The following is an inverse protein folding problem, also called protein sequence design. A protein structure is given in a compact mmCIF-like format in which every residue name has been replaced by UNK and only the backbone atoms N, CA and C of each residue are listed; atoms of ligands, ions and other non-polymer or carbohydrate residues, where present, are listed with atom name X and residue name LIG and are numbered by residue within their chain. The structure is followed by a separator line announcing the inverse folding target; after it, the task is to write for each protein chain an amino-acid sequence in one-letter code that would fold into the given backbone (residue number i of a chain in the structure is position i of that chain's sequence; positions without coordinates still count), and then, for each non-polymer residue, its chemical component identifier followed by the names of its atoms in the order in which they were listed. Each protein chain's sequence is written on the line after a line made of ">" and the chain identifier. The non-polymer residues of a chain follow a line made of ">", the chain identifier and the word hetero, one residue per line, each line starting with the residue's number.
data_IF_194501077808
#
_entry.id   IF_194501077808
#
_cell.length_a   1.000
_cell.length_b   1.000
_cell.length_c   1.000
_cell.angle_alpha   90.00
_cell.angle_beta   90.00
_cell.angle_gamma   90.00
#
_symmetry.space_group_name_H-M   'P 1'
#
loop_
_entity.id
_entity.type
_entity.pdbx_description
1 polymer ?
#
# COMPACT_ATOMS: atom_id res chain seq x y z
N UNK A 1 64.60 -2.25 21.19
CA UNK A 1 63.34 -2.17 20.35
C UNK A 1 63.53 -1.77 18.97
N UNK A 2 63.38 -2.29 18.52
CA UNK A 2 63.30 -1.98 16.81
C UNK A 2 62.56 -0.84 16.08
N UNK A 3 63.37 -0.39 15.85
CA UNK A 3 62.16 1.13 14.74
C UNK A 3 61.12 0.39 14.03
N UNK A 4 61.53 -0.75 13.43
CA UNK A 4 60.17 -1.32 12.54
C UNK A 4 58.63 -2.24 13.06
N UNK A 5 59.22 -2.74 14.67
CA UNK A 5 58.24 -2.96 15.16
C UNK A 5 57.56 -1.99 15.74
N UNK A 6 57.76 -0.57 16.28
CA UNK A 6 56.53 0.28 16.66
C UNK A 6 56.27 0.83 15.47
N UNK A 7 56.84 1.37 14.07
CA UNK A 7 56.17 1.40 12.94
C UNK A 7 55.08 0.53 12.45
N UNK A 8 55.23 -0.63 12.63
CA UNK A 8 53.93 -1.41 12.29
C UNK A 8 53.02 -1.48 13.75
N UNK A 9 52.91 -0.84 14.67
CA UNK A 9 52.22 -1.11 15.89
C UNK A 9 51.51 0.21 15.67
N UNK A 10 52.25 1.24 15.50
CA UNK A 10 51.48 2.70 15.31
C UNK A 10 50.58 2.69 13.90
N UNK A 11 50.96 1.97 12.56
CA UNK A 11 50.26 2.01 11.61
C UNK A 11 49.33 0.79 11.72
N UNK A 12 49.57 -0.06 12.58
CA UNK A 12 48.06 -1.02 12.94
C UNK A 12 47.40 -0.04 13.65
N UNK A 13 47.49 0.74 14.87
CA UNK A 13 46.76 1.47 15.53
C UNK A 13 45.90 2.49 14.34
N UNK A 14 46.55 2.98 13.51
CA UNK A 14 45.82 4.30 12.82
C UNK A 14 45.35 3.54 11.76
N UNK A 15 44.89 2.26 11.02
CA UNK A 15 44.71 1.54 10.51
C UNK A 15 42.89 1.37 11.57
N UNK A 16 43.15 0.93 12.52
CA UNK A 16 41.66 0.66 13.36
C UNK A 16 41.33 1.89 13.70
N UNK A 17 41.92 3.40 14.07
CA UNK A 17 41.51 3.91 13.93
C UNK A 17 40.43 4.78 12.95
N UNK A 18 40.94 4.89 11.84
CA UNK A 18 40.43 5.18 10.23
C UNK A 18 38.96 3.92 10.53
N UNK A 19 39.05 2.86 10.52
CA UNK A 19 38.24 1.78 10.22
C UNK A 19 37.05 1.85 11.30
N UNK A 20 37.64 2.47 12.81
CA UNK A 20 36.27 2.97 13.56
C UNK A 20 35.65 4.00 13.12
N UNK A 21 36.03 4.93 12.33
CA UNK A 21 35.18 6.44 12.32
C UNK A 21 34.46 5.91 10.85
N UNK A 22 35.51 5.28 10.20
CA UNK A 22 34.51 4.47 8.94
C UNK A 22 32.95 3.89 9.02
N UNK A 23 33.30 3.13 10.14
CA UNK A 23 32.21 2.72 11.05
C UNK A 23 31.41 3.36 11.64
N UNK A 24 31.85 4.33 12.73
CA UNK A 24 30.84 5.29 12.60
C UNK A 24 29.60 5.83 12.14
N UNK A 25 30.34 6.30 11.17
CA UNK A 25 30.50 7.46 9.62
C UNK A 25 28.87 6.37 8.92
N UNK A 26 28.90 4.66 8.81
CA UNK A 26 28.52 4.31 7.70
C UNK A 26 27.44 4.04 8.93
N UNK A 27 27.36 3.87 9.94
CA UNK A 27 26.01 3.73 11.19
C UNK A 27 25.39 4.69 11.23
N UNK A 28 25.98 6.23 11.52
CA UNK A 28 25.41 7.59 11.32
C UNK A 28 24.54 7.40 10.18
N UNK A 29 25.12 7.41 9.30
CA UNK A 29 24.36 8.06 7.83
C UNK A 29 23.40 6.84 7.60
N UNK A 30 22.98 5.41 7.61
CA UNK A 30 22.20 4.54 7.60
C UNK A 30 21.52 4.06 8.45
N UNK A 31 21.74 4.90 9.68
CA UNK A 31 20.85 5.21 11.41
C UNK A 31 19.67 6.33 10.66
N UNK A 32 20.02 7.23 10.54
CA UNK A 32 19.06 8.49 9.72
C UNK A 32 18.04 8.00 8.55
N UNK A 33 19.05 7.05 7.92
CA UNK A 33 17.90 6.30 6.66
C UNK A 33 16.87 5.65 7.21
N UNK A 34 17.05 4.44 8.06
CA UNK A 34 16.23 3.75 8.75
C UNK A 34 15.61 4.44 9.82
N UNK A 35 15.64 5.58 10.44
CA UNK A 35 14.78 6.12 10.94
C UNK A 35 13.76 6.83 10.24
N UNK A 36 13.95 7.44 9.29
CA UNK A 36 12.77 7.73 8.05
C UNK A 36 12.11 6.88 7.59
N UNK A 37 12.60 6.22 7.30
CA UNK A 37 11.81 4.63 6.35
C UNK A 37 10.61 3.58 7.88
N UNK A 38 11.36 3.59 8.97
CA UNK A 38 10.80 3.27 9.94
C UNK A 38 9.51 4.13 10.68
N UNK A 39 9.81 5.75 10.51
CA UNK A 39 8.55 6.60 10.74
C UNK A 39 7.90 6.64 9.79
N UNK A 40 7.59 6.40 8.48
CA UNK A 40 7.18 6.38 7.23
C UNK A 40 6.46 4.93 7.34
N UNK A 41 7.25 3.86 8.03
CA UNK A 41 6.39 2.47 7.82
C UNK A 41 5.44 2.49 8.81
N UNK A 42 5.60 3.10 9.64
CA UNK A 42 4.60 3.16 11.00
C UNK A 42 3.34 4.39 11.17
N UNK A 43 3.85 5.03 10.47
CA UNK A 43 3.25 6.44 10.70
C UNK A 43 2.66 7.62 9.24
N UNK A 44 2.39 6.14 8.30
CA UNK A 44 1.74 6.16 7.07
C UNK A 44 0.56 6.68 7.21
N UNK A 45 0.42 7.97 6.44
CA UNK A 45 -0.93 8.90 6.39
C UNK A 45 -1.80 8.28 5.31
N UNK A 46 -3.02 8.30 5.21
CA UNK A 46 -3.70 7.98 3.79
C UNK A 46 -3.33 9.43 2.81
N UNK A 47 -3.06 8.87 1.83
CA UNK A 47 -3.42 10.13 0.66
C UNK A 47 -4.27 11.24 0.65
N UNK A 48 -5.42 11.05 1.52
CA UNK A 48 -6.49 12.00 1.46
C UNK A 48 -7.05 11.97 2.68
N UNK A 49 -6.97 13.03 3.33
CA UNK A 49 -7.69 13.14 5.08
C UNK A 49 -9.19 13.30 4.94
N UNK A 50 -10.25 12.79 5.00
CA UNK A 50 -11.39 12.70 4.79
C UNK A 50 -12.15 11.66 3.94
N UNK A 51 -13.42 11.72 3.45
CA UNK A 51 -13.93 11.00 2.63
C UNK A 51 -12.73 9.96 1.56
N UNK A 52 -12.12 10.71 1.16
CA UNK A 52 -11.52 9.82 -0.20
C UNK A 52 -12.39 9.84 -1.17
N UNK A 53 -11.42 8.71 -2.31
CA UNK A 53 -12.10 8.39 -3.53
C UNK A 53 -11.79 6.95 -3.40
N UNK A 54 -12.64 6.62 -3.51
CA UNK A 54 -13.04 4.63 -3.83
C UNK A 54 -12.37 4.37 -5.40
N UNK A 55 -11.56 3.53 -5.71
CA UNK A 55 -10.97 3.20 -6.74
C UNK A 55 -11.33 1.78 -6.64
N UNK A 56 -11.44 0.87 -8.12
CA UNK A 56 -11.82 -0.56 -8.24
C UNK A 56 -10.07 -0.82 -8.91
N UNK A 57 -9.52 -1.65 -8.29
CA UNK A 57 -8.08 -2.04 -8.13
C UNK A 57 -8.30 -4.06 -8.80
N UNK A 58 -8.01 -3.99 -10.22
CA UNK A 58 -7.75 -5.77 -10.75
C UNK A 58 -6.33 -5.76 -10.02
N UNK A 59 -6.37 -7.35 -9.08
CA UNK A 59 -5.01 -7.35 -8.85
C UNK A 59 -5.03 -9.07 -9.84
N UNK A 60 -3.83 -9.07 -10.76
CA UNK A 60 -3.40 -10.36 -11.47
C UNK A 60 -3.13 -11.34 -10.30
N UNK A 61 -3.04 -12.53 -10.79
CA UNK A 61 -3.31 -14.10 -9.79
C UNK A 61 -1.29 -14.29 -9.90
N UNK A 62 -1.14 -13.47 -10.60
CA UNK A 62 0.35 -13.69 -10.62
C UNK A 62 1.44 -12.76 -10.15
N UNK A 63 0.73 -11.50 -9.70
CA UNK A 63 1.35 -10.25 -8.94
C UNK A 63 2.03 -10.52 -7.39
N UNK A 64 2.93 -10.51 -7.75
CA UNK A 64 3.99 -10.60 -6.42
C UNK A 64 3.58 -8.96 -5.66
N UNK A 65 3.87 -8.73 -4.29
CA UNK A 65 4.09 -7.64 -3.11
C UNK A 65 4.24 -6.79 -4.28
N UNK A 66 5.45 -6.30 -4.85
CA UNK A 66 5.97 -5.26 -5.87
C UNK A 66 4.98 -5.39 -6.71
N UNK A 67 4.46 -5.95 -7.33
CA UNK A 67 3.48 -5.75 -8.75
C UNK A 67 2.16 -5.27 -7.86
N UNK A 68 1.91 -5.61 -6.91
CA UNK A 68 0.60 -4.94 -6.42
C UNK A 68 0.60 -3.42 -5.43
N UNK A 69 2.10 -3.22 -5.35
CA UNK A 69 2.67 -1.87 -4.89
C UNK A 69 2.38 -1.03 -5.96
N UNK A 70 3.14 -1.58 -7.18
CA UNK A 70 3.40 -0.65 -8.30
C UNK A 70 1.43 -0.39 -9.80
N UNK A 71 1.01 -1.63 -8.66
CA UNK A 71 -0.75 -0.92 -9.38
C UNK A 71 -1.07 0.11 -8.76
N UNK A 72 -0.85 -0.64 -6.97
CA UNK A 72 -1.68 0.42 -5.91
C UNK A 72 -1.42 2.35 -6.39
N UNK A 73 0.16 1.96 -6.62
CA UNK A 73 0.67 3.68 -7.02
C UNK A 73 0.26 4.34 -8.21
N UNK A 74 0.36 3.67 -9.37
CA UNK A 74 -0.39 4.13 -10.57
C UNK A 74 -1.77 4.74 -10.13
N UNK A 75 -2.25 3.64 -9.33
CA UNK A 75 -3.72 4.27 -9.45
C UNK A 75 -3.67 5.41 -8.26
N UNK A 76 -3.47 5.70 -7.56
CA UNK A 76 -2.83 6.49 -6.65
C UNK A 76 -3.41 6.27 -5.34
N UNK A 77 -3.28 5.70 -4.69
CA UNK A 77 -3.90 4.64 -3.24
C UNK A 77 -2.61 5.07 -2.73
N UNK A 78 -1.30 4.84 -2.82
CA UNK A 78 -0.18 4.62 -2.39
C UNK A 78 0.64 5.93 -2.80
N UNK A 79 1.99 6.42 -1.75
CA UNK A 79 2.32 7.13 -2.28
C UNK A 79 3.72 6.64 -2.99
N UNK A 80 4.49 5.04 -2.40
CA UNK A 80 5.62 4.58 -2.72
C UNK A 80 5.19 3.11 -2.75
N UNK A 81 5.53 2.23 -4.10
CA UNK A 81 5.38 1.13 -3.91
C UNK A 81 6.33 0.62 -3.46
N UNK A 82 7.88 0.57 -3.32
CA UNK A 82 8.62 -0.08 -2.24
C UNK A 82 8.22 0.33 -1.06
N UNK A 83 7.70 1.38 -0.13
CA UNK A 83 7.31 0.86 0.62
C UNK A 83 6.09 0.35 1.53
N UNK A 84 5.30 0.24 0.70
CA UNK A 84 4.33 -0.55 0.35
C UNK A 84 5.07 -2.04 0.71
N UNK A 85 5.98 -2.62 -0.26
CA UNK A 85 6.72 -3.98 -0.25
C UNK A 85 6.66 -4.12 1.03
N UNK A 86 7.43 -3.29 1.59
CA UNK A 86 8.40 -3.28 3.24
C UNK A 86 6.89 -3.60 4.07
N UNK A 87 6.29 -2.94 3.90
CA UNK A 87 4.92 -3.08 4.72
C UNK A 87 4.06 -3.99 4.61
N UNK A 88 4.02 -4.86 3.56
CA UNK A 88 3.71 -5.61 3.05
C UNK A 88 4.47 -7.23 3.94
N UNK A 89 5.66 -7.17 3.87
CA UNK A 89 6.93 -8.27 4.73
C UNK A 89 6.81 -8.20 6.05
N UNK A 90 6.49 -6.96 6.34
CA UNK A 90 6.80 -6.95 7.99
C UNK A 90 5.12 -7.16 8.84
N UNK A 91 4.08 -6.95 8.18
CA UNK A 91 2.73 -7.21 8.71
C UNK A 91 2.51 -8.46 8.35
N UNK A 92 1.08 -8.82 8.86
CA UNK A 92 0.60 -10.29 9.41
C UNK A 92 -0.14 -11.04 7.74
N UNK A 93 -0.06 -10.15 7.17
CA UNK A 93 -0.53 -10.60 5.61
C UNK A 93 0.29 -10.99 4.55
N UNK A 94 1.38 -11.06 5.27
CA UNK A 94 2.96 -11.40 4.24
C UNK A 94 2.43 -12.51 3.32
N UNK A 95 2.30 -12.51 2.18
CA UNK A 95 2.11 -13.87 1.12
C UNK A 95 0.27 -14.42 1.11
N UNK A 96 0.24 -13.33 1.66
CA UNK A 96 -1.32 -13.70 1.94
C UNK A 96 -2.66 -12.65 0.67
N UNK A 97 -1.89 -12.26 -0.43
CA UNK A 97 -2.66 -10.94 -0.79
C UNK A 97 -3.44 -11.89 -2.12
N UNK A 98 -4.64 -11.69 -2.69
CA UNK A 98 -5.25 -12.68 -3.21
C UNK A 98 -5.52 -11.76 -4.62
N UNK A 99 -5.79 -12.91 -5.76
CA UNK A 99 -5.95 -11.92 -7.26
C UNK A 99 -7.59 -11.79 -7.04
N UNK A 100 -8.35 -10.87 -7.66
CA UNK A 100 -9.40 -10.25 -7.91
C UNK A 100 -9.52 -8.76 -8.22
N UNK A 101 -10.58 -8.64 -7.97
CA UNK A 101 -11.09 -7.34 -8.35
C UNK A 101 -11.63 -6.58 -6.65
N UNK A 102 -10.88 -5.39 -6.35
CA UNK A 102 -10.84 -4.96 -4.97
C UNK A 102 -11.58 -3.51 -5.09
N UNK A 103 -12.25 -2.94 -4.21
CA UNK A 103 -12.29 -1.48 -3.93
C UNK A 103 -11.58 -0.89 -2.92
N UNK A 104 -10.78 -0.02 -3.01
CA UNK A 104 -9.62 0.66 -2.38
C UNK A 104 -10.40 2.19 -2.40
N UNK A 105 -10.09 3.18 -0.75
CA UNK A 105 -9.88 3.57 -1.13
C UNK A 105 -9.06 5.02 -0.24
N UNK A 106 -8.74 6.13 -0.95
CA UNK A 106 -7.55 6.87 -0.79
C UNK A 106 -7.68 7.27 0.52
N UNK A 107 -8.86 7.52 1.17
CA UNK A 107 -8.30 7.17 2.45
C UNK A 107 -8.19 6.35 3.37
N UNK A 108 -7.55 5.48 3.36
CA UNK A 108 -7.58 4.10 3.96
C UNK A 108 -5.66 3.87 4.16
N UNK A 109 -5.15 3.37 4.64
CA UNK A 109 -3.90 3.32 5.28
C UNK A 109 -3.14 1.99 4.38
N UNK A 110 -1.83 1.70 4.25
CA UNK A 110 -1.88 1.16 3.29
C UNK A 110 -2.08 -0.17 4.25
N UNK A 111 -1.99 -0.28 5.75
CA UNK A 111 -2.02 -1.52 6.18
C UNK A 111 -3.74 -1.86 6.06
N UNK A 112 -4.67 -0.94 6.46
CA UNK A 112 -6.20 -1.13 5.56
C UNK A 112 -6.05 -1.72 4.11
N UNK A 113 -5.32 -1.17 3.89
CA UNK A 113 -5.19 -1.87 1.82
C UNK A 113 -4.51 -3.23 2.10
N UNK A 114 -4.39 -4.04 2.46
CA UNK A 114 -3.12 -4.93 2.81
C UNK A 114 -4.14 -6.20 3.23
N UNK A 115 -5.09 -5.52 4.05
CA UNK A 115 -6.17 -6.38 4.77
C UNK A 115 -7.31 -6.68 3.95
N UNK A 116 -8.03 -5.90 3.57
CA UNK A 116 -8.43 -5.80 2.07
C UNK A 116 -8.24 -6.71 1.33
N UNK A 117 -7.08 -6.64 0.61
CA UNK A 117 -6.42 -7.42 -0.29
C UNK A 117 -6.48 -8.79 0.18
N UNK A 118 -6.16 -9.12 0.86
CA UNK A 118 -5.71 -10.20 2.20
C UNK A 118 -7.05 -11.23 2.41
N UNK A 119 -8.39 -10.59 1.75
CA UNK A 119 -9.29 -10.86 2.17
C UNK A 119 -10.38 -11.24 0.59
N UNK A 120 -11.35 -12.66 0.96
CA UNK A 120 -11.56 -12.30 -0.57
C UNK A 120 -12.65 -11.31 -0.93
N UNK A 121 -12.15 -11.10 -1.84
CA UNK A 121 -12.83 -10.52 -2.65
C UNK A 121 -14.80 -10.43 -2.69
N UNK A 122 -15.58 -9.57 -1.70
CA UNK A 122 -16.95 -9.19 -1.58
C UNK A 122 -17.07 -8.81 -3.29
N UNK A 123 -18.33 -9.68 -4.09
CA UNK A 123 -18.76 -9.07 -5.18
C UNK A 123 -19.43 -8.01 -5.15
N UNK A 124 -18.56 -7.27 -6.33
CA UNK A 124 -18.73 -5.67 -6.40
C UNK A 124 -20.53 -5.96 -6.98
N UNK A 125 -21.64 -5.78 -6.44
CA UNK A 125 -22.68 -5.78 -6.42
C UNK A 125 -22.68 -4.30 -7.47
N UNK A 126 -23.30 -4.39 -8.63
CA UNK A 126 -23.12 -2.82 -9.82
C UNK A 126 -24.34 -2.28 -9.18
N UNK A 127 -23.93 -1.33 -8.22
CA UNK A 127 -25.22 -0.42 -7.78
C UNK A 127 -25.96 0.57 -9.32
N UNK A 128 -25.76 0.06 -10.11
CA UNK A 128 -25.88 0.87 -11.02
C UNK A 128 -27.19 0.84 -12.04
N UNK A 129 -27.73 -0.54 -12.32
CA UNK A 129 -28.81 -1.15 -12.99
C UNK A 129 -30.51 -1.55 -12.47
N UNK A 130 -30.14 -0.98 -10.82
CA UNK A 130 -31.62 -1.60 -10.10
C UNK A 130 -32.52 -0.20 -10.57
N UNK A 131 -32.00 1.57 -10.61
CA UNK A 131 -33.17 2.15 -10.59
C UNK A 131 -33.79 2.27 -12.17
N UNK A 132 -33.12 1.64 -13.44
CA UNK A 132 -34.17 1.85 -14.53
C UNK A 132 -35.53 0.78 -14.75
N UNK A 133 -35.20 -0.26 -14.63
CA UNK A 133 -36.28 -1.45 -14.25
C UNK A 133 -37.34 -1.28 -13.35
N UNK A 134 -37.05 -0.55 -12.33
CA UNK A 134 -38.37 -0.40 -11.29
C UNK A 134 -38.63 0.51 -11.19
N UNK A 135 -38.71 1.78 -12.58
CA UNK A 135 -39.37 2.89 -13.08
C UNK A 135 -40.05 2.86 -14.27
N UNK A 136 -39.83 1.09 -15.30
CA UNK A 136 -40.73 0.87 -16.19
C UNK A 136 -42.01 0.27 -16.12
N UNK A 137 -41.85 -0.68 -14.58
CA UNK A 137 -42.92 -1.47 -14.38
C UNK A 137 -44.17 -0.55 -13.27
N UNK A 138 -43.56 0.81 -13.26
CA UNK A 138 -44.36 1.58 -12.59
C UNK A 138 -45.12 2.61 -13.22
N UNK A 139 -44.41 2.26 -14.97
CA UNK A 139 -45.71 3.68 -15.83
C UNK A 139 -46.74 2.77 -16.26
N UNK A 140 -46.53 1.12 -16.55
CA UNK A 140 -47.30 0.64 -17.00
C UNK A 140 -48.60 0.21 -16.53
N UNK A 141 -48.74 0.34 -15.08
CA UNK A 141 -49.85 0.23 -14.36
C UNK A 141 -50.78 0.99 -14.05
N UNK A 142 -51.11 2.39 -15.30
CA UNK A 142 -51.82 2.78 -14.81
C UNK A 142 -52.37 3.79 -15.74
N UNK A 143 -52.75 3.59 -17.30
CA UNK A 143 -53.66 3.23 -17.75
C UNK A 143 -54.88 2.23 -17.85
N UNK A 144 -55.45 1.68 -17.26
CA UNK A 144 -56.86 1.80 -17.55
C UNK A 144 -57.82 1.19 -16.38
N UNK A 145 -58.67 2.67 -16.51
CA UNK A 145 -60.21 2.42 -15.72
C UNK A 145 -60.33 4.12 -15.87
N UNK A 146 -61.32 4.40 -16.49
CA UNK A 146 -62.36 5.72 -16.56
C UNK A 146 -63.43 5.98 -17.79
N UNK A 147 -63.69 5.20 -18.60
CA UNK A 147 -65.01 5.44 -19.41
C UNK A 147 -65.77 4.45 -19.51
N UNK A 148 -66.79 4.03 -18.21
CA UNK A 148 -68.36 4.31 -18.85
C UNK A 148 -69.60 4.73 -18.16
N UNK A 149 -70.14 5.73 -17.71
CA UNK A 149 -71.41 5.58 -17.76
C UNK A 149 -72.21 7.38 -17.94
N UNK A 150 -73.08 7.56 -19.03
CA UNK A 150 -73.85 8.02 -19.29
C UNK A 150 -73.67 9.80 -19.49
#
# INVERSE_FOLDING_TARGET
>A
MNSKEIVGSVFGMAVKIIAAVLIVMFVYKYAFLAYDYGYRLFGEQPITSGEGRTVTVTIPGDADAKKVGEILETKGLIRDAKLFVLQELLSDYHGKILDGEFQLNTSMTAEQMLAILSTEPEPVEEEGNKTLDEMEEKNQGEVVVGSEKE
#
